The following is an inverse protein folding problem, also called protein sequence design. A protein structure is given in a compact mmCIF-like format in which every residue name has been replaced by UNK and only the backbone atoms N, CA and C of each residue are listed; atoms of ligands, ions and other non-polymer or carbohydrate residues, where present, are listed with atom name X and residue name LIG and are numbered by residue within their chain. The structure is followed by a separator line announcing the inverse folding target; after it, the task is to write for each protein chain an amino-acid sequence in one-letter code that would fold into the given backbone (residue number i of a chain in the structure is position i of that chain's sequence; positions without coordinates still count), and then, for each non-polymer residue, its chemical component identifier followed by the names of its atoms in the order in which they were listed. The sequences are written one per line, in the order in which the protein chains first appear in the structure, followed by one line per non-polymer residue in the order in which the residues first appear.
data_IF_554488466967
#
_entry.id   IF_554488466967
#
_cell.length_a   1.000
_cell.length_b   1.000
_cell.length_c   1.000
_cell.angle_alpha   90.00
_cell.angle_beta   90.00
_cell.angle_gamma   90.00
#
_symmetry.space_group_name_H-M   'P 1'
#
loop_
_entity.id
_entity.type
_entity.pdbx_description
1 polymer ?
#
# COMPACT_ATOMS: atom_id res chain seq x y z
N UNK A 1 10.11 -17.26 -5.15
CA UNK A 1 9.17 -16.38 -4.02
C UNK A 1 9.86 -15.57 -3.69
N UNK A 2 9.38 -14.28 -3.68
CA UNK A 2 10.79 -13.37 -3.21
C UNK A 2 11.01 -13.26 -1.75
N UNK A 3 10.56 -13.65 -0.93
CA UNK A 3 11.04 -14.03 0.36
C UNK A 3 10.07 -15.18 0.28
N UNK A 4 11.29 -16.10 1.40
CA UNK A 4 11.44 -17.60 2.08
C UNK A 4 10.43 -17.81 2.84
N UNK A 5 10.03 -17.01 4.10
CA UNK A 5 9.61 -17.53 5.40
C UNK A 5 8.40 -16.14 6.02
N UNK A 6 7.65 -15.92 6.55
CA UNK A 6 6.66 -14.97 6.86
C UNK A 6 7.85 -14.11 7.85
N UNK A 7 8.26 -14.21 8.54
CA UNK A 7 9.44 -13.39 9.55
C UNK A 7 10.48 -12.69 8.60
N UNK A 8 10.53 -13.46 7.38
CA UNK A 8 11.45 -12.49 5.88
C UNK A 8 10.89 -11.43 5.84
N UNK A 9 9.45 -11.60 5.12
CA UNK A 9 8.49 -11.02 4.87
C UNK A 9 7.73 -9.47 6.21
N UNK A 10 7.78 -10.21 7.17
CA UNK A 10 7.65 -8.88 8.24
C UNK A 10 8.65 -8.45 8.74
N UNK A 11 9.82 -8.60 8.76
CA UNK A 11 11.31 -7.90 8.46
C UNK A 11 11.40 -7.14 7.56
N UNK A 12 11.01 -7.42 6.39
CA UNK A 12 11.11 -6.51 5.26
C UNK A 12 9.71 -5.09 5.63
N UNK A 13 9.00 -5.44 5.61
CA UNK A 13 7.67 -4.83 5.94
C UNK A 13 7.77 -3.30 7.05
N UNK A 14 8.49 -4.58 8.36
CA UNK A 14 8.79 -3.70 9.61
C UNK A 14 9.78 -2.45 9.44
N UNK A 15 10.13 -2.07 7.98
CA UNK A 15 11.29 -1.06 7.92
C UNK A 15 10.20 -0.17 7.45
N UNK A 16 9.09 -0.09 7.03
CA UNK A 16 8.13 0.70 6.29
C UNK A 16 6.73 0.93 7.19
N UNK A 17 6.30 0.02 7.75
CA UNK A 17 5.39 -0.13 8.74
C UNK A 17 5.60 0.05 10.03
N UNK A 18 4.53 0.65 10.94
CA UNK A 18 5.05 0.39 12.20
C UNK A 18 4.05 -0.90 12.99
N UNK A 19 4.75 -1.55 13.76
CA UNK A 19 4.17 -2.72 14.30
C UNK A 19 2.89 -2.80 14.87
N UNK A 20 2.06 -1.31 15.32
CA UNK A 20 0.62 -1.55 15.25
C UNK A 20 -0.21 -1.71 13.88
N UNK A 21 0.73 -1.08 12.85
CA UNK A 21 -0.04 -1.14 11.29
C UNK A 21 0.33 -2.61 10.97
N UNK A 22 1.26 -2.80 11.41
CA UNK A 22 1.38 -4.44 10.41
C UNK A 22 0.73 -5.50 10.79
N UNK A 23 0.22 -5.39 12.78
CA UNK A 23 -0.37 -6.49 13.27
C UNK A 23 -1.95 -5.99 13.12
N UNK A 24 -2.59 -5.14 12.68
CA UNK A 24 -4.00 -4.63 11.75
C UNK A 24 -4.32 -4.49 11.10
N UNK A 25 -3.65 -3.97 10.00
CA UNK A 25 -4.05 -4.29 8.68
C UNK A 25 -2.81 -4.66 7.61
N UNK A 26 -1.78 -4.97 7.77
CA UNK A 26 -0.42 -5.42 6.45
C UNK A 26 -0.29 -6.71 6.42
N UNK A 27 -0.02 -7.27 7.95
CA UNK A 27 0.18 -8.72 8.11
C UNK A 27 -0.85 -9.20 9.59
N UNK A 28 -1.82 -9.06 9.53
CA UNK A 28 -3.07 -9.35 10.60
C UNK A 28 -2.53 -10.47 10.89
N UNK A 29 -2.18 -10.71 12.36
CA UNK A 29 -1.65 -12.45 12.59
C UNK A 29 -3.11 -13.71 12.44
N UNK A 30 -2.98 -14.60 11.81
CA UNK A 30 -4.37 -15.17 11.55
C UNK A 30 -5.25 -14.68 10.73
N UNK A 31 -4.99 -13.84 10.47
CA UNK A 31 -6.28 -13.30 8.98
C UNK A 31 -5.64 -13.41 7.47
N UNK A 32 -4.38 -13.29 7.37
CA UNK A 32 -3.49 -13.24 6.27
C UNK A 32 -3.93 -15.08 5.92
N UNK A 33 -3.60 -14.80 4.39
CA UNK A 33 -3.63 -15.71 3.85
C UNK A 33 -2.45 -16.58 3.52
N UNK A 34 -1.61 -15.90 4.29
CA UNK A 34 0.40 -16.20 4.34
C UNK A 34 0.01 -17.78 5.34
N UNK A 35 0.28 -18.66 4.90
CA UNK A 35 0.61 -20.16 5.54
C UNK A 35 1.98 -20.18 5.34
N UNK A 36 2.42 -20.68 6.20
CA UNK A 36 4.05 -21.85 6.44
C UNK A 36 3.30 -23.21 6.34
N UNK A 37 3.09 -23.86 4.98
CA UNK A 37 3.37 -25.31 4.90
C UNK A 37 4.07 -25.94 4.16
N UNK A 38 4.59 -27.22 4.98
CA UNK A 38 5.79 -27.63 4.10
C UNK A 38 7.06 -26.96 4.49
N UNK A 39 7.33 -26.11 5.48
CA UNK A 39 9.03 -24.95 4.92
C UNK A 39 8.66 -24.13 3.79
N UNK A 40 7.47 -23.95 3.09
CA UNK A 40 7.45 -22.94 2.06
C UNK A 40 6.20 -21.70 2.73
N UNK A 41 6.24 -20.74 2.05
CA UNK A 41 5.64 -19.70 2.38
C UNK A 41 4.74 -19.56 1.38
N UNK A 42 3.21 -19.88 1.40
CA UNK A 42 1.94 -19.91 0.61
C UNK A 42 1.30 -18.71 1.23
N UNK A 43 0.99 -17.86 -0.23
CA UNK A 43 0.11 -17.35 0.15
C UNK A 43 -1.39 -18.27 -0.30
N UNK A 44 -2.54 -18.23 0.29
CA UNK A 44 -3.90 -18.54 0.24
C UNK A 44 -3.64 -18.06 -0.84
N UNK A 45 -4.65 -18.90 -2.23
CA UNK A 45 -5.24 -18.31 -3.25
C UNK A 45 -6.69 -17.38 -2.90
N UNK A 46 -6.63 -16.33 -2.18
CA UNK A 46 -7.38 -15.40 -2.39
C UNK A 46 -8.22 -15.26 -3.88
N UNK A 47 -9.82 -14.80 -3.67
CA UNK A 47 -10.04 -14.53 -4.78
C UNK A 47 -9.13 -13.84 -5.75
N UNK A 48 -8.59 -13.72 -6.81
CA UNK A 48 -8.02 -13.62 -7.94
C UNK A 48 -9.21 -11.90 -8.23
N UNK A 49 -9.29 -10.90 -7.09
CA UNK A 49 -9.86 -9.50 -7.81
C UNK A 49 -8.73 -9.36 -8.72
N UNK A 50 -9.37 -8.94 -9.83
CA UNK A 50 -8.56 -8.48 -10.74
C UNK A 50 -8.37 -6.58 -10.23
N UNK A 51 -6.90 -6.84 -9.79
CA UNK A 51 -6.54 -5.69 -9.23
C UNK A 51 -6.63 -4.57 -10.45
N UNK A 52 -6.74 -3.47 -10.01
CA UNK A 52 -7.49 -2.52 -10.94
C UNK A 52 -6.03 -1.79 -11.38
N UNK A 53 -5.90 -1.81 -12.24
CA UNK A 53 -4.74 -1.18 -12.93
C UNK A 53 -3.76 0.21 -12.28
N UNK A 54 -3.36 0.36 -11.44
CA UNK A 54 -2.88 1.41 -10.99
C UNK A 54 -2.35 2.17 -12.38
N UNK A 55 -2.49 3.09 -12.25
CA UNK A 55 -2.00 4.32 -13.31
C UNK A 55 -1.19 5.52 -12.54
N UNK A 56 -1.40 5.70 -11.47
CA UNK A 56 -0.47 6.91 -10.60
C UNK A 56 -1.35 7.20 -9.42
N UNK A 57 -0.28 8.24 -8.51
CA UNK A 57 -0.77 9.12 -7.64
C UNK A 57 -0.54 10.44 -7.54
N UNK A 58 -1.50 10.82 -6.53
CA UNK A 58 -0.96 12.38 -6.43
C UNK A 58 -0.99 12.89 -5.18
N UNK A 59 0.49 13.12 -4.18
CA UNK A 59 0.09 13.60 -2.97
C UNK A 59 -0.49 14.65 -2.49
N UNK A 60 -0.46 15.26 -1.07
CA UNK A 60 -1.01 16.43 -0.66
C UNK A 60 -0.42 16.78 0.54
N UNK A 61 0.46 17.59 1.22
CA UNK A 61 1.08 17.13 2.42
C UNK A 61 -0.19 17.93 2.99
N UNK A 62 -0.71 17.43 4.68
CA UNK A 62 -1.69 17.74 5.44
C UNK A 62 -1.04 18.50 6.93
N UNK A 63 -0.10 17.75 6.79
CA UNK A 63 0.74 18.54 8.28
C UNK A 63 1.87 18.09 8.37
N UNK A 64 2.41 18.59 8.54
CA UNK A 64 4.00 18.07 9.56
C UNK A 64 4.70 18.53 10.24
N UNK A 65 5.40 17.41 11.24
CA UNK A 65 5.77 17.82 12.69
C UNK A 65 7.30 17.30 12.61
N UNK A 66 7.85 17.55 14.00
CA UNK A 66 9.50 16.54 13.80
C UNK A 66 9.02 14.96 14.20
N UNK A 67 7.78 15.06 14.53
CA UNK A 67 7.22 13.77 14.93
C UNK A 67 6.12 12.98 13.90
N UNK A 68 5.75 13.78 13.25
CA UNK A 68 4.30 13.03 12.02
C UNK A 68 4.40 13.50 11.00
N UNK A 69 4.31 13.29 10.08
CA UNK A 69 3.67 13.68 8.98
C UNK A 69 2.20 13.26 8.13
N UNK A 70 1.40 13.69 8.16
CA UNK A 70 0.32 13.70 7.18
C UNK A 70 0.14 13.72 5.88
N UNK A 71 0.00 12.94 5.22
CA UNK A 71 -0.11 13.39 3.51
C UNK A 71 -1.80 12.62 3.34
N UNK A 72 -2.34 13.30 2.22
CA UNK A 72 -3.32 12.82 1.57
C UNK A 72 -3.04 11.93 0.01
N UNK A 73 -3.49 11.40 -0.85
CA UNK A 73 -3.39 10.86 -2.15
C UNK A 73 -4.51 11.12 -3.20
N UNK A 74 -4.80 11.44 -3.99
CA UNK A 74 -5.44 10.78 -4.87
C UNK A 74 -4.80 10.02 -5.65
N UNK A 75 -5.20 8.30 -5.50
CA UNK A 75 -4.43 7.10 -6.56
C UNK A 75 -6.03 6.73 -7.56
N UNK A 76 -4.81 6.48 -8.47
CA UNK A 76 -5.56 6.89 -9.88
C UNK A 76 -5.83 5.24 -10.51
N UNK A 77 -6.89 4.76 -10.85
CA UNK A 77 -6.63 3.55 -11.24
C UNK A 77 -7.48 3.24 -12.65
N UNK A 78 -6.58 2.46 -13.92
CA UNK A 78 -7.30 2.64 -15.16
C UNK A 78 -9.05 2.21 -15.13
N UNK A 79 -10.02 2.84 -15.75
CA UNK A 79 -11.28 1.98 -16.47
C UNK A 79 -10.92 1.52 -17.43
N UNK A 80 -12.07 0.00 -17.50
CA UNK A 80 -11.64 -0.56 -18.44
C UNK A 80 -10.81 -1.87 -19.25
N UNK A 81 -10.98 -2.42 -19.79
CA UNK A 81 -10.06 -3.23 -20.20
C UNK A 81 -8.44 -3.43 -21.27
N UNK A 82 -8.78 -1.94 -20.87
CA UNK A 82 -7.42 -1.20 -21.59
C UNK A 82 -6.77 -1.17 -20.42
N UNK A 83 -6.70 -2.26 -19.54
CA UNK A 83 -5.62 -2.79 -18.64
C UNK A 83 -4.54 -3.39 -18.91
N UNK A 84 -3.28 -2.21 -18.60
CA UNK A 84 -2.14 -3.11 -18.12
C UNK A 84 -1.46 -2.94 -19.41
N UNK A 85 -0.51 -2.01 -19.91
CA UNK A 85 0.83 -2.18 -20.59
C UNK A 85 1.08 -0.70 -21.41
N UNK A 86 2.21 0.35 -20.79
CA UNK A 86 2.69 1.15 -21.49
C UNK A 86 2.96 2.95 -20.58
N UNK A 87 1.78 2.73 -20.25
CA UNK A 87 1.69 4.17 -19.49
C UNK A 87 2.82 4.30 -18.41
N UNK A 88 3.61 5.28 -18.48
CA UNK A 88 4.78 5.37 -17.41
C UNK A 88 3.54 5.96 -16.20
N UNK A 89 3.84 5.39 -14.88
CA UNK A 89 3.47 5.83 -14.04
C UNK A 89 3.37 7.39 -13.39
N UNK A 90 2.47 7.79 -13.19
CA UNK A 90 2.47 9.63 -12.87
C UNK A 90 2.58 10.08 -11.26
N UNK A 91 3.07 11.36 -11.35
CA UNK A 91 2.76 11.30 -9.79
C UNK A 91 2.55 13.46 -10.27
N UNK A 92 2.12 13.58 -10.37
CA UNK A 92 0.95 14.72 -11.49
C UNK A 92 -0.57 14.50 -11.66
N UNK A 93 -1.35 15.57 -11.16
CA UNK A 93 -2.53 15.30 -11.85
C UNK A 93 -2.97 14.92 -13.24
N UNK A 94 -3.30 13.79 -14.01
CA UNK A 94 -3.44 13.85 -15.10
C UNK A 94 -4.36 15.37 -15.50
N UNK A 95 -4.23 15.53 -17.35
CA UNK A 95 -4.89 16.23 -17.76
C UNK A 95 -6.80 15.71 -17.68
N UNK A 96 -6.68 14.47 -17.94
CA UNK A 96 -8.27 13.83 -18.13
C UNK A 96 -8.26 13.06 -17.31
N UNK A 97 -9.06 13.14 -15.70
CA UNK A 97 -9.22 12.37 -14.77
C UNK A 97 -10.32 10.91 -15.16
N UNK A 98 -11.50 11.59 -16.62
CA UNK A 98 -12.43 10.89 -16.44
C UNK A 98 -12.10 8.96 -17.20
N UNK A 99 -10.76 8.90 -17.65
CA UNK A 99 -10.48 7.71 -17.39
C UNK A 99 -9.75 6.55 -16.48
N UNK A 100 -9.91 7.22 -15.21
CA UNK A 100 -9.52 6.53 -14.07
C UNK A 100 -10.46 6.73 -13.17
N UNK A 101 -10.63 5.57 -12.31
CA UNK A 101 -11.19 5.97 -10.80
C UNK A 101 -10.01 6.32 -10.14
N UNK A 102 -10.83 7.09 -9.40
CA UNK A 102 -9.80 7.60 -8.16
C UNK A 102 -10.25 7.31 -6.72
N UNK A 103 -9.40 6.94 -6.06
CA UNK A 103 -9.67 6.90 -4.67
C UNK A 103 -9.02 8.09 -3.64
N UNK A 104 -9.72 8.30 -2.91
CA UNK A 104 -9.10 9.07 -1.75
C UNK A 104 -8.21 8.44 -0.40
N UNK A 105 -6.84 8.77 -0.09
CA UNK A 105 -6.46 7.51 0.76
C UNK A 105 -5.46 8.78 1.81
N UNK A 106 -5.85 8.22 3.19
CA UNK A 106 -5.07 9.51 4.00
C UNK A 106 -3.84 8.25 4.42
N UNK A 107 -2.45 9.18 4.69
CA UNK A 107 -1.51 8.14 5.28
C UNK A 107 -1.07 8.80 6.42
N UNK A 108 -0.62 8.44 7.43
CA UNK A 108 0.52 8.65 8.39
C UNK A 108 1.63 8.44 9.17
N UNK A 109 2.83 8.88 9.01
CA UNK A 109 3.82 8.88 9.15
C UNK A 109 3.95 9.42 10.52
N UNK A 110 4.95 8.21 11.27
CA UNK A 110 5.61 8.56 12.41
C UNK A 110 7.14 8.54 12.44
N UNK A 111 7.62 9.62 12.84
CA UNK A 111 9.73 9.04 12.83
C UNK A 111 9.65 8.13 14.33
N UNK A 112 10.58 7.56 13.66
CA UNK A 112 10.96 6.21 14.66
C UNK A 112 12.80 6.40 14.40
N UNK A 113 13.39 6.89 15.61
CA UNK A 113 14.47 6.45 15.41
C UNK A 113 15.27 7.73 14.30
N UNK A 114 15.73 6.28 13.46
CA UNK A 114 16.69 6.53 12.45
C UNK A 114 15.27 7.16 10.90
N UNK A 115 13.94 6.51 11.26
CA UNK A 115 13.67 6.66 10.15
C UNK A 115 11.79 7.54 10.31
N UNK A 116 11.00 7.49 9.14
CA UNK A 116 9.74 7.73 9.17
C UNK A 116 9.43 6.24 8.59
N UNK A 117 7.92 5.85 9.42
CA UNK A 117 7.53 4.11 9.06
C UNK A 117 5.66 5.11 9.07
N UNK A 118 5.28 4.17 8.24
CA UNK A 118 3.82 4.19 8.43
C UNK A 118 3.05 4.25 9.44
N UNK A 119 2.08 4.76 10.08
CA UNK A 119 1.71 4.41 11.25
C UNK A 119 0.16 4.46 11.10
N UNK A 120 -0.80 5.02 10.25
CA UNK A 120 -1.96 4.83 9.75
C UNK A 120 -2.48 5.57 8.19
N UNK A 121 -3.08 4.11 8.06
CA UNK A 121 -3.94 4.17 6.27
C UNK A 121 -5.12 4.14 7.03
N UNK A 122 -5.67 4.84 5.36
CA UNK A 122 -7.31 4.97 5.43
C UNK A 122 -7.77 5.51 4.09
N UNK A 123 -8.60 4.82 3.47
CA UNK A 123 -9.76 4.87 2.50
C UNK A 123 -10.46 6.35 3.06
N UNK A 124 -10.52 7.20 2.25
CA UNK A 124 -11.58 8.55 2.73
C UNK A 124 -12.58 8.78 1.61
N UNK A 125 -12.34 8.49 0.51
CA UNK A 125 -13.31 8.65 -0.59
C UNK A 125 -13.22 7.28 -1.39
#
# INVERSE_FOLDING_TARGET
TRFPDYQSLYTFASYYFTDELMSSQILPYGQTDFVDKYGAFYMAPSSRQKNQAYAGHVFRLVSQTDTEIICTADVYYVLGNDAVNTAPIFYTEPADKSKYAVSQVSFKLTAFEDRWKFSEFSIIN
#
